data_IF_890386224879
#
_entry.id   IF_890386224879
#
_cell.length_a   1.000
_cell.length_b   1.000
_cell.length_c   1.000
_cell.angle_alpha   90.00
_cell.angle_beta   90.00
_cell.angle_gamma   90.00
#
_symmetry.space_group_name_H-M   'P 1'
#
loop_
_entity.id
_entity.type
_entity.pdbx_description
1 polymer ?
#
# COMPACT_ATOMS: atom_id res chain seq x y z
N UNK A 1 -1.03 62.34 17.79
CA UNK A 1 -1.15 62.06 16.38
C UNK A 1 -1.19 60.94 16.44
N UNK A 2 -2.58 60.75 16.07
CA UNK A 2 -3.60 59.83 15.78
C UNK A 2 -3.29 59.60 14.01
N UNK A 3 -3.04 58.07 13.44
CA UNK A 3 -3.84 57.75 12.39
C UNK A 3 -3.60 56.02 12.48
N UNK A 4 -4.99 55.27 12.67
CA UNK A 4 -4.77 53.70 12.28
C UNK A 4 -4.47 53.54 10.96
N UNK A 5 -3.99 52.38 11.15
CA UNK A 5 -4.67 51.34 10.26
C UNK A 5 -4.08 50.30 9.98
N UNK A 6 -5.03 49.06 10.03
CA UNK A 6 -4.99 47.15 10.21
C UNK A 6 -4.83 46.64 9.06
N UNK A 7 -3.47 46.28 8.93
CA UNK A 7 -3.14 45.46 7.60
C UNK A 7 -3.54 43.96 8.06
N UNK A 8 -5.12 43.35 7.62
CA UNK A 8 -4.68 42.29 6.84
C UNK A 8 -4.60 41.03 7.50
N UNK A 9 -5.03 40.56 8.87
CA UNK A 9 -5.98 39.34 8.38
C UNK A 9 -4.90 38.30 7.10
N UNK A 10 -3.96 37.79 7.44
CA UNK A 10 -3.64 36.91 6.38
C UNK A 10 -2.56 35.64 7.24
N UNK A 11 -3.78 34.87 8.39
CA UNK A 11 -2.99 33.57 9.00
C UNK A 11 -4.39 32.96 9.16
N UNK A 12 -4.99 32.98 8.15
CA UNK A 12 -6.42 32.26 8.21
C UNK A 12 -5.99 30.57 7.91
N UNK A 13 -6.28 29.75 8.60
CA UNK A 13 -6.27 28.62 8.30
C UNK A 13 -5.20 27.85 7.52
N UNK A 14 -4.43 27.56 8.01
CA UNK A 14 -3.30 25.99 8.08
C UNK A 14 -3.53 24.59 8.54
N UNK A 15 -5.41 24.10 8.10
CA UNK A 15 -6.46 23.64 8.43
C UNK A 15 -6.93 22.88 7.39
N UNK A 16 -6.87 22.26 6.84
CA UNK A 16 -7.72 21.62 5.39
C UNK A 16 -6.88 21.66 4.31
N UNK A 17 -5.39 21.18 4.05
CA UNK A 17 -4.95 20.78 2.73
C UNK A 17 -3.42 20.06 3.39
N UNK A 18 -3.49 19.04 3.76
CA UNK A 18 -2.56 18.07 4.00
C UNK A 18 -3.23 16.87 3.04
N UNK A 19 -2.90 17.61 1.34
CA UNK A 19 -3.44 16.59 -0.13
C UNK A 19 -1.58 16.90 0.14
N UNK A 20 -1.39 15.21 0.54
CA UNK A 20 0.19 14.79 -0.04
C UNK A 20 -0.08 14.83 -1.58
N UNK A 21 0.84 15.82 -2.45
CA UNK A 21 0.97 15.67 -4.16
C UNK A 21 0.22 14.21 -4.34
N UNK A 22 -0.72 14.84 -5.18
CA UNK A 22 -2.16 13.33 -5.20
C UNK A 22 -1.52 11.76 -5.42
N UNK A 23 -1.49 10.89 -4.39
CA UNK A 23 -0.76 9.39 -5.08
C UNK A 23 -2.46 9.25 -6.11
N UNK A 24 -2.25 9.09 -7.69
CA UNK A 24 -2.78 8.61 -8.04
C UNK A 24 -2.53 6.91 -8.35
N UNK A 25 -3.60 6.01 -8.20
CA UNK A 25 -3.53 4.80 -8.14
C UNK A 25 -3.70 4.11 -8.82
N UNK A 26 -3.19 5.11 -10.36
CA UNK A 26 -3.39 4.44 -11.91
C UNK A 26 -2.12 4.75 -12.40
N UNK A 27 -1.44 5.99 -12.01
CA UNK A 27 -0.24 6.33 -12.77
C UNK A 27 0.96 5.61 -11.73
N UNK A 28 0.18 5.19 -10.44
CA UNK A 28 1.39 4.50 -9.38
C UNK A 28 1.47 2.88 -9.90
N UNK A 29 0.65 2.11 -9.86
CA UNK A 29 0.63 1.02 -10.34
C UNK A 29 -0.72 1.10 -11.63
N UNK A 30 -0.02 1.06 -12.96
CA UNK A 30 -1.28 1.08 -14.17
C UNK A 30 -1.98 -0.20 -13.98
N UNK A 31 -3.45 0.19 -14.47
CA UNK A 31 -4.36 -0.55 -14.28
C UNK A 31 -4.11 -2.09 -14.70
N UNK A 32 -3.84 -2.59 -16.12
CA UNK A 32 -2.95 -3.32 -16.76
C UNK A 32 -2.01 -4.08 -15.66
N UNK A 33 -0.99 -4.13 -14.87
CA UNK A 33 -0.30 -4.13 -14.32
C UNK A 33 -0.85 -4.30 -12.51
N UNK A 34 -1.88 -3.58 -12.07
CA UNK A 34 -2.73 -3.94 -10.94
C UNK A 34 -3.19 -4.95 -11.08
N UNK A 35 -4.13 -5.67 -12.38
CA UNK A 35 -4.62 -7.01 -12.10
C UNK A 35 -3.61 -8.15 -12.28
N UNK A 36 -2.18 -8.01 -12.82
CA UNK A 36 -1.01 -8.96 -12.66
C UNK A 36 -0.71 -9.14 -10.98
N UNK A 37 -0.83 -8.13 -10.69
CA UNK A 37 -0.35 -7.83 -8.64
C UNK A 37 -1.10 -8.81 -8.53
N UNK A 38 -2.82 -8.50 -8.65
CA UNK A 38 -3.66 -9.20 -8.09
C UNK A 38 -3.87 -10.77 -8.32
N UNK A 39 -3.84 -11.22 -9.83
CA UNK A 39 -3.28 -12.46 -10.30
C UNK A 39 -2.10 -12.98 -8.88
N UNK A 40 -1.12 -12.64 -9.32
CA UNK A 40 0.05 -12.95 -8.43
C UNK A 40 0.42 -13.42 -6.96
N UNK A 41 -0.82 -12.43 -6.24
CA UNK A 41 -1.43 -12.58 -5.06
C UNK A 41 -2.19 -13.61 -4.59
N UNK A 42 -3.38 -13.82 -5.64
CA UNK A 42 -4.15 -14.82 -5.03
C UNK A 42 -3.71 -16.36 -5.61
N UNK A 43 -2.89 -16.42 -6.58
CA UNK A 43 -1.88 -17.60 -7.01
C UNK A 43 -1.09 -17.72 -5.56
N UNK A 44 -0.53 -16.63 -4.91
CA UNK A 44 0.31 -17.57 -3.79
C UNK A 44 -0.72 -17.61 -2.42
N UNK A 45 -2.19 -16.97 -2.36
CA UNK A 45 -3.05 -17.79 -1.67
C UNK A 45 -4.04 -18.23 -1.55
N UNK A 46 -3.86 -19.33 -3.01
CA UNK A 46 -4.27 -20.89 -3.40
C UNK A 46 -3.57 -21.39 -2.82
N UNK A 47 -4.63 -22.90 -2.13
CA UNK A 47 -4.87 -23.41 -0.87
C UNK A 47 -3.55 -24.06 -0.45
N UNK A 48 -2.78 -23.95 0.61
CA UNK A 48 -2.69 -24.80 1.55
C UNK A 48 -3.84 -26.03 1.56
N UNK A 49 -3.22 -27.05 1.85
CA UNK A 49 -3.65 -28.02 1.95
C UNK A 49 -5.09 -28.22 3.15
N UNK A 50 -5.00 -27.37 3.86
CA UNK A 50 -5.82 -27.34 4.86
C UNK A 50 -6.95 -26.45 4.92
N UNK A 51 -6.97 -25.36 4.42
CA UNK A 51 -7.52 -24.09 4.41
C UNK A 51 -8.35 -24.03 2.78
N UNK A 52 -9.71 -24.61 2.56
CA UNK A 52 -10.49 -24.35 1.32
C UNK A 52 -10.56 -23.08 1.08
N UNK A 53 -10.67 -22.17 0.00
CA UNK A 53 -11.55 -21.27 -0.16
C UNK A 53 -11.24 -20.31 0.47
N UNK A 54 -9.91 -19.51 0.51
CA UNK A 54 -10.13 -18.18 0.25
C UNK A 54 -10.65 -17.23 -0.32
N UNK A 55 -11.25 -16.10 -0.47
CA UNK A 55 -11.72 -15.51 -1.46
C UNK A 55 -10.67 -14.57 -1.99
N UNK A 56 -11.07 -14.49 -3.43
CA UNK A 56 -10.43 -13.75 -4.40
C UNK A 56 -10.23 -12.14 -4.21
N UNK A 57 -9.18 -11.52 -4.26
CA UNK A 57 -9.37 -10.14 -3.86
C UNK A 57 -9.17 -9.84 -4.80
N UNK A 58 -9.87 -8.27 -4.59
CA UNK A 58 -10.02 -7.55 -5.39
C UNK A 58 -9.44 -5.76 -4.98
N UNK A 59 -8.87 -5.38 -5.93
CA UNK A 59 -8.07 -4.04 -6.15
C UNK A 59 -8.76 -2.80 -5.65
N UNK A 60 -7.82 -2.51 -4.84
CA UNK A 60 -8.33 -0.82 -3.85
C UNK A 60 -7.73 0.20 -3.74
N UNK A 61 -8.11 1.23 -4.23
CA UNK A 61 -7.14 2.59 -4.66
C UNK A 61 -7.28 3.22 -2.87
N UNK A 62 -8.06 3.11 -2.36
CA UNK A 62 -8.13 3.45 -0.67
C UNK A 62 -6.75 2.94 0.09
N UNK A 63 -6.66 1.18 -0.25
CA UNK A 63 -6.05 0.69 0.20
C UNK A 63 -4.41 0.90 -0.12
N UNK A 64 -4.21 1.10 -1.31
CA UNK A 64 -2.96 1.91 -2.27
C UNK A 64 -2.85 2.85 -1.81
N UNK A 65 -3.29 4.11 -1.86
CA UNK A 65 -2.92 5.07 -1.18
C UNK A 65 -2.44 4.85 0.46
N UNK A 66 -3.20 4.39 1.39
CA UNK A 66 -2.64 3.89 2.30
C UNK A 66 -1.37 3.24 2.43
N UNK A 67 -1.18 2.83 1.62
CA UNK A 67 0.06 1.85 1.24
C UNK A 67 1.32 2.71 0.96
N UNK A 68 1.04 3.30 0.11
CA UNK A 68 1.77 5.02 -0.56
C UNK A 68 2.31 5.87 0.89
N UNK A 69 0.98 7.00 1.35
CA UNK A 69 1.04 7.37 2.54
C UNK A 69 1.62 7.12 3.74
N UNK A 70 1.15 5.57 4.29
CA UNK A 70 0.97 5.20 5.42
C UNK A 70 -0.04 5.73 6.20
N UNK A 71 -1.12 6.62 5.85
CA UNK A 71 -1.99 7.09 6.66
C UNK A 71 -3.18 6.36 6.09
N UNK A 72 -3.96 5.76 7.30
CA UNK A 72 -4.98 5.22 6.96
C UNK A 72 -6.44 6.14 6.84
N UNK A 73 -7.39 5.73 6.48
CA UNK A 73 -8.89 6.61 6.08
C UNK A 73 -9.34 5.70 7.87
N UNK A 74 -8.86 5.15 8.85
CA UNK A 74 -9.67 5.38 9.55
C UNK A 74 -8.48 5.66 10.62
N UNK A 75 -8.70 6.59 11.42
CA UNK A 75 -8.20 6.90 12.73
C UNK A 75 -7.68 5.56 13.55
N UNK A 76 -6.55 6.23 13.42
CA UNK A 76 -5.33 5.43 14.47
C UNK A 76 -5.64 3.26 14.14
N UNK A 77 -6.07 3.24 13.05
CA UNK A 77 -6.26 1.53 12.61
C UNK A 77 -5.77 1.59 11.32
N UNK A 78 -4.28 1.39 11.39
CA UNK A 78 -3.70 0.81 10.16
C UNK A 78 -4.31 -0.55 9.79
N UNK A 79 -4.24 -0.71 8.10
CA UNK A 79 -4.46 -1.84 7.42
C UNK A 79 -3.53 -2.78 7.64
N UNK A 80 -3.04 -4.14 7.91
CA UNK A 80 -2.36 -5.26 8.11
C UNK A 80 -1.66 -5.47 6.19
N UNK A 81 -0.68 -5.61 6.16
CA UNK A 81 -0.13 -6.11 5.06
C UNK A 81 1.51 -6.34 5.00
N UNK A 82 1.81 -5.88 3.83
CA UNK A 82 3.36 -5.95 3.77
C UNK A 82 4.40 -4.88 2.84
N UNK A 83 5.51 -5.25 2.95
CA UNK A 83 6.18 -4.13 2.62
C UNK A 83 7.67 -5.13 2.09
N UNK A 84 8.16 -5.37 0.67
CA UNK A 84 9.08 -5.66 0.07
C UNK A 84 10.20 -5.45 -1.42
N UNK A 85 11.17 -5.41 -0.97
CA UNK A 85 11.76 -5.00 -1.94
C UNK A 85 12.67 -5.49 -3.13
N UNK A 86 12.42 -5.13 -4.04
CA UNK A 86 12.43 -6.46 -5.22
C UNK A 86 13.56 -5.62 -5.99
N UNK A 87 14.64 -5.83 -6.94
CA UNK A 87 15.17 -5.27 -8.35
C UNK A 87 14.12 -5.33 -9.43
N UNK A 88 14.03 -3.80 -9.93
CA UNK A 88 13.81 -3.52 -11.08
C UNK A 88 14.18 -4.28 -12.48
N UNK A 89 13.50 -5.32 -13.42
CA UNK A 89 13.95 -5.19 -14.36
C UNK A 89 12.43 -4.92 -15.64
N UNK A 90 11.55 -5.39 -15.62
CA UNK A 90 10.06 -5.12 -16.22
C UNK A 90 9.07 -5.09 -14.76
N UNK A 91 8.08 -3.90 -15.55
CA UNK A 91 7.01 -4.16 -14.12
C UNK A 91 6.27 -5.50 -14.04
N UNK A 92 5.92 -6.47 -15.70
CA UNK A 92 5.28 -7.76 -14.79
C UNK A 92 6.52 -8.60 -13.97
N UNK A 93 7.43 -8.66 -14.29
CA UNK A 93 8.23 -9.84 -13.79
C UNK A 93 8.49 -9.06 -12.21
N UNK A 94 9.14 -7.83 -12.37
CA UNK A 94 9.10 -7.26 -10.75
C UNK A 94 8.05 -7.36 -9.87
N UNK A 95 6.59 -7.27 -10.40
CA UNK A 95 5.51 -7.50 -9.55
C UNK A 95 5.31 -9.31 -8.80
N UNK A 96 5.84 -10.01 -9.82
CA UNK A 96 5.45 -11.57 -9.77
C UNK A 96 6.56 -11.74 -8.94
N UNK A 97 8.11 -11.52 -9.54
CA UNK A 97 8.78 -11.72 -8.38
C UNK A 97 9.14 -10.99 -6.62
N UNK A 98 8.57 -9.88 -6.65
CA UNK A 98 8.20 -9.28 -5.56
C UNK A 98 7.37 -9.76 -4.88
N UNK A 99 6.12 -10.50 -4.97
CA UNK A 99 5.11 -11.30 -4.59
C UNK A 99 5.60 -12.64 -4.03
N UNK A 100 6.13 -13.30 -5.11
CA UNK A 100 7.13 -14.23 -4.81
C UNK A 100 7.91 -14.28 -3.71
N UNK A 101 8.93 -13.52 -3.40
CA UNK A 101 9.42 -12.87 -2.11
C UNK A 101 8.64 -12.84 -0.69
N UNK A 102 7.28 -12.58 -0.96
CA UNK A 102 6.53 -11.98 0.44
C UNK A 102 6.34 -13.42 1.24
N UNK A 103 6.73 -13.01 2.60
CA UNK A 103 6.75 -14.69 3.56
C UNK A 103 5.12 -14.76 3.33
N UNK A 104 4.97 -16.45 3.77
CA UNK A 104 3.92 -16.62 3.46
C UNK A 104 2.77 -16.08 4.61
N UNK A 105 3.25 -15.74 5.68
CA UNK A 105 2.35 -15.26 6.92
C UNK A 105 2.32 -13.77 6.76
N UNK A 106 2.62 -13.29 5.75
CA UNK A 106 2.52 -11.64 5.52
C UNK A 106 1.34 -11.60 4.14
N UNK A 107 1.10 -12.85 3.85
CA UNK A 107 -0.39 -12.61 2.62
C UNK A 107 -1.26 -13.52 3.27
N UNK A 108 -1.37 -14.28 5.03
CA UNK A 108 -2.45 -14.97 4.83
C UNK A 108 -3.41 -14.21 5.63
N UNK A 109 -4.63 -13.87 5.55
CA UNK A 109 -4.89 -13.13 5.30
C UNK A 109 -6.42 -13.29 5.09
N UNK A 110 -7.19 -14.44 6.15
CA UNK A 110 -8.50 -15.20 5.47
C UNK A 110 -9.92 -14.72 4.88
N UNK A 111 -9.60 -13.12 5.74
CA UNK A 111 -11.04 -12.38 5.58
C UNK A 111 -10.90 -11.19 4.52
N UNK A 112 -9.88 -11.04 4.38
CA UNK A 112 -9.66 -10.18 3.43
C UNK A 112 -10.32 -10.91 1.87
N UNK A 113 -10.64 -9.41 1.35
CA UNK A 113 -11.45 -9.48 -0.27
C UNK A 113 -11.11 -8.22 -0.92
N UNK A 114 -10.11 -7.07 -0.28
CA UNK A 114 -9.70 -6.17 -0.91
C UNK A 114 -8.30 -6.19 -0.80
N UNK A 115 -7.39 -5.25 -1.40
CA UNK A 115 -6.28 -5.23 -1.07
C UNK A 115 -5.59 -4.25 -2.09
N UNK A 116 -4.91 -3.13 -1.72
CA UNK A 116 -4.48 -1.89 -2.40
C UNK A 116 -3.36 -1.93 -2.01
N UNK A 117 -2.18 -1.77 -3.40
CA UNK A 117 -0.42 -1.86 -3.01
C UNK A 117 0.00 -0.37 -4.01
N UNK A 118 1.23 0.07 -3.03
CA UNK A 118 1.68 0.98 -4.22
C UNK A 118 3.12 1.07 -4.21
N UNK A 119 4.21 1.31 -5.37
CA UNK A 119 5.09 1.16 -5.48
C UNK A 119 6.23 2.42 -5.42
N UNK A 120 7.12 2.14 -4.93
CA UNK A 120 8.62 3.24 -4.56
C UNK A 120 9.68 2.91 -5.40
N UNK A 121 9.58 3.54 -6.55
CA UNK A 121 10.75 3.09 -6.99
C UNK A 121 12.66 4.17 -6.60
N UNK A 122 13.18 3.16 -6.51
CA UNK A 122 14.32 4.20 -6.29
C UNK A 122 15.76 3.58 -6.88
N UNK A 123 16.86 3.92 -6.90
CA UNK A 123 18.42 3.64 -7.49
C UNK A 123 18.87 3.04 -6.03
N UNK A 124 19.33 1.47 -6.26
CA UNK A 124 20.85 1.76 -5.42
C UNK A 124 22.01 2.32 -4.98
N UNK A 125 22.76 2.10 -4.09
CA UNK A 125 24.46 2.34 -4.03
C UNK A 125 25.23 1.80 -5.40
N UNK A 126 24.68 0.99 -5.71
CA UNK A 126 25.46 0.29 -7.10
C UNK A 126 24.64 0.98 -8.70
N UNK A 127 23.79 2.27 -8.66
CA UNK A 127 23.52 2.55 -9.64
C UNK A 127 21.81 1.16 -10.37
N UNK A 128 21.65 0.54 -9.79
CA UNK A 128 20.77 -0.52 -10.18
C UNK A 128 19.22 -0.17 -9.39
N UNK A 129 18.44 -0.04 -10.36
CA UNK A 129 16.83 0.22 -9.74
C UNK A 129 15.87 -1.09 -9.17
N UNK A 130 15.58 -0.22 -8.17
CA UNK A 130 14.74 -1.14 -7.38
C UNK A 130 13.17 -0.86 -6.87
N UNK A 131 12.52 -1.70 -6.78
CA UNK A 131 11.08 -1.35 -6.04
C UNK A 131 11.12 -1.98 -4.60
N UNK A 132 10.27 -0.82 -4.13
CA UNK A 132 10.19 -0.96 -2.61
C UNK A 132 7.83 -1.22 -3.20
N UNK A 133 7.54 -2.89 -3.11
CA UNK A 133 6.25 -2.78 -3.44
C UNK A 133 5.79 -2.83 -1.71
N UNK A 134 4.95 -1.82 -1.26
CA UNK A 134 3.90 -1.94 0.50
C UNK A 134 2.53 -2.26 -0.48
N UNK A 135 1.57 -3.12 0.17
CA UNK A 135 0.69 -3.72 -0.07
C UNK A 135 -0.33 -3.92 1.24
N UNK A 136 -1.34 -2.96 1.59
CA UNK A 136 -2.77 -3.22 2.55
C UNK A 136 -3.76 -4.22 2.06
N UNK A 137 -4.07 -4.71 3.33
CA UNK A 137 -5.46 -5.54 3.12
C UNK A 137 -6.30 -5.18 4.03
N UNK A 138 -8.22 -5.26 3.28
CA UNK A 138 -9.06 -4.72 4.37
C UNK A 138 -9.08 -5.43 5.61
N UNK A 139 -7.88 -5.92 6.16
CA UNK A 139 -7.86 -6.62 7.52
C UNK A 139 -6.86 -5.28 8.78
N UNK A 140 -7.55 -4.85 9.71
CA UNK A 140 -6.42 -4.44 10.80
C UNK A 140 -5.90 -4.72 11.48
N UNK A 141 -4.47 -3.86 11.64
CA UNK A 141 -3.58 -4.93 12.73
C UNK A 141 -4.53 -5.25 14.09
N UNK A 142 -4.63 -6.28 14.40
CA UNK A 142 -5.02 -6.35 15.45
C UNK A 142 -3.65 -6.55 16.64
N UNK A 143 -3.83 -5.91 17.64
CA UNK A 143 -2.11 -5.42 18.36
C UNK A 143 -2.36 -6.52 19.08
N UNK A 144 -2.67 -8.01 18.67
CA UNK A 144 -2.88 -9.08 19.39
C UNK A 144 -1.12 -10.11 19.16
N UNK A 145 -0.51 -10.05 19.85
CA UNK A 145 1.43 -11.02 20.02
C UNK A 145 0.47 -12.22 19.10
N UNK A 146 1.20 -12.59 17.79
CA UNK A 146 1.29 -13.74 17.89
C UNK A 146 2.69 -14.50 18.27
N UNK A 147 2.37 -15.11 19.39
CA UNK A 147 2.81 -15.73 20.28
C UNK A 147 1.94 -16.79 20.00
N UNK A 148 2.46 -18.16 19.52
CA UNK A 148 1.51 -19.30 19.05
C UNK A 148 1.72 -19.40 17.75
N UNK A 149 2.52 -19.54 17.16
CA UNK A 149 3.08 -20.74 16.41
C UNK A 149 4.43 -21.04 15.80
#
# INVERSE_FOLDING_TARGET
MNLHTPSLVFCILLLAKGQVLGYDCNENIPKSRQQVLLEAIDLRREPIPYIANLPNLTYSCALATEAFTGISSILGLPHDGFTITSPFTTWDETLKTAVANVPYKDLWYPRATQVGCAVDMQTGGNGSPYVILKCKFNTFRDNMNYQYM
#
